data_IF_760122629610
#
_entry.id   IF_760122629610
#
_cell.length_a   1.000
_cell.length_b   1.000
_cell.length_c   1.000
_cell.angle_alpha   90.00
_cell.angle_beta   90.00
_cell.angle_gamma   90.00
#
_symmetry.space_group_name_H-M   'P 1'
#
loop_
_entity.id
_entity.type
_entity.pdbx_description
1 polymer ?
#
# COMPACT_ATOMS: atom_id res chain seq x y z
N UNK A 1 -4.09 -23.64 23.11
CA UNK A 1 -4.90 -22.51 22.41
C UNK A 1 -4.78 -22.76 21.49
N UNK A 2 -6.09 -21.68 20.52
CA UNK A 2 -6.66 -22.44 19.38
C UNK A 2 -6.63 -21.06 18.50
N UNK A 3 -6.04 -21.20 17.30
CA UNK A 3 -5.64 -19.95 16.15
C UNK A 3 -7.14 -20.48 15.68
N UNK A 4 -8.17 -19.41 15.52
CA UNK A 4 -9.44 -19.04 15.38
C UNK A 4 -10.09 -17.81 15.21
N UNK A 5 -10.26 -17.40 13.92
CA UNK A 5 -10.66 -16.41 13.88
C UNK A 5 -11.96 -16.21 14.71
N UNK A 6 -12.52 -15.26 15.16
CA UNK A 6 -13.43 -14.25 16.53
C UNK A 6 -13.04 -12.78 16.61
N UNK A 7 -13.92 -12.26 16.31
CA UNK A 7 -13.53 -10.76 16.36
C UNK A 7 -13.85 -10.53 17.92
N UNK A 8 -14.71 -11.16 18.56
CA UNK A 8 -15.40 -10.36 19.60
C UNK A 8 -14.78 -11.32 20.68
N UNK A 9 -14.11 -12.43 20.52
CA UNK A 9 -13.48 -13.58 21.95
C UNK A 9 -11.98 -13.23 21.66
N UNK A 10 -11.61 -13.12 20.53
CA UNK A 10 -9.93 -13.25 20.07
C UNK A 10 -9.77 -12.38 18.95
N UNK A 11 -9.90 -11.03 19.38
CA UNK A 11 -9.70 -9.74 18.39
C UNK A 11 -7.78 -9.65 18.43
N UNK A 12 -7.54 -10.05 19.28
CA UNK A 12 -6.06 -9.82 18.65
C UNK A 12 -5.09 -11.16 17.48
N UNK A 13 -6.05 -12.49 17.79
CA UNK A 13 -5.43 -13.97 17.19
C UNK A 13 -6.23 -13.48 15.79
N UNK A 14 -7.43 -12.67 15.69
CA UNK A 14 -8.44 -12.49 14.35
C UNK A 14 -7.43 -11.87 13.95
N UNK A 15 -7.01 -9.83 14.26
CA UNK A 15 -6.27 -9.27 13.43
C UNK A 15 -4.73 -9.41 13.17
N UNK A 16 -4.18 -10.90 13.73
CA UNK A 16 -3.01 -11.78 12.81
C UNK A 16 -2.98 -12.39 11.87
N UNK A 17 -4.32 -13.30 12.03
CA UNK A 17 -5.10 -13.79 10.78
C UNK A 17 -5.20 -12.88 9.68
N UNK A 18 -5.90 -11.79 10.21
CA UNK A 18 -6.37 -10.78 8.55
C UNK A 18 -5.14 -9.98 8.08
N UNK A 19 -4.00 -9.81 8.82
CA UNK A 19 -2.44 -9.28 8.41
C UNK A 19 -2.29 -10.45 7.82
N UNK A 20 -2.04 -11.75 8.07
CA UNK A 20 -1.12 -12.46 7.26
C UNK A 20 -1.93 -13.13 6.55
N UNK A 21 -3.30 -12.68 5.98
CA UNK A 21 -4.30 -13.19 5.19
C UNK A 21 -3.68 -11.92 3.84
N UNK A 22 -3.95 -10.52 4.49
CA UNK A 22 -3.46 -9.38 3.69
C UNK A 22 -2.20 -9.47 2.61
N UNK A 23 -1.35 -10.52 3.69
CA UNK A 23 0.64 -10.00 3.06
C UNK A 23 0.13 -11.23 2.10
N UNK A 24 -0.35 -12.55 2.05
CA UNK A 24 -0.25 -13.91 1.87
C UNK A 24 -1.21 -14.13 0.32
N UNK A 25 -2.59 -13.67 0.37
CA UNK A 25 -3.82 -13.64 -0.37
C UNK A 25 -4.32 -14.81 0.02
N UNK A 26 -4.02 -16.00 1.11
CA UNK A 26 -4.33 -16.91 1.78
C UNK A 26 -5.58 -16.57 2.94
N UNK A 27 -7.14 -17.24 2.56
CA UNK A 27 -8.38 -16.81 3.02
C UNK A 27 -7.88 -17.52 4.70
N UNK A 28 -8.74 -16.63 5.54
CA UNK A 28 -8.53 -17.18 6.71
C UNK A 28 -9.04 -18.61 6.87
N UNK A 29 -9.62 -19.23 6.33
CA UNK A 29 -10.23 -20.96 6.27
C UNK A 29 -8.76 -21.33 6.59
N UNK A 30 -8.09 -21.22 5.56
CA UNK A 30 -7.12 -22.03 4.88
C UNK A 30 -5.37 -21.73 5.98
N UNK A 31 -5.53 -20.73 6.79
CA UNK A 31 -4.91 -20.25 7.73
C UNK A 31 -4.99 -20.97 9.18
N UNK A 32 -6.36 -21.05 9.22
CA UNK A 32 -7.53 -21.80 10.47
C UNK A 32 -6.74 -23.22 10.29
N UNK A 33 -6.60 -23.52 9.01
CA UNK A 33 -6.15 -25.11 9.53
C UNK A 33 -5.09 -25.26 8.83
N UNK A 34 -3.80 -24.20 8.30
CA UNK A 34 -2.48 -24.28 8.69
C UNK A 34 -1.84 -24.36 10.01
N UNK A 35 -2.87 -23.55 11.01
CA UNK A 35 -2.31 -23.91 12.44
C UNK A 35 -3.03 -24.04 13.01
N UNK A 36 -4.10 -25.82 12.72
CA UNK A 36 -4.06 -26.30 13.73
C UNK A 36 -3.49 -26.67 14.72
N UNK A 37 -3.94 -27.17 15.79
CA UNK A 37 -3.05 -27.40 16.88
C UNK A 37 -1.87 -26.83 16.81
N UNK A 38 -1.24 -25.66 16.06
CA UNK A 38 -0.40 -24.66 16.72
C UNK A 38 -0.84 -23.67 17.82
N UNK A 39 0.54 -23.44 18.42
CA UNK A 39 0.42 -22.48 19.51
C UNK A 39 0.63 -20.77 19.22
N UNK A 40 -0.14 -19.84 19.99
CA UNK A 40 0.22 -18.87 19.00
C UNK A 40 1.60 -17.61 18.48
N UNK A 41 2.80 -18.30 19.31
CA UNK A 41 4.05 -18.20 18.95
C UNK A 41 4.65 -18.34 17.52
N UNK A 42 3.50 -19.75 17.10
CA UNK A 42 4.25 -20.06 15.49
C UNK A 42 3.08 -18.82 14.63
N UNK A 43 2.21 -18.71 15.11
CA UNK A 43 0.88 -17.33 14.20
C UNK A 43 1.95 -16.16 14.21
N UNK A 44 2.78 -15.61 15.36
CA UNK A 44 3.36 -14.35 15.63
C UNK A 44 4.65 -14.87 14.07
N UNK A 45 5.47 -15.36 14.98
CA UNK A 45 6.20 -16.22 13.85
C UNK A 45 5.99 -16.00 12.47
N UNK A 46 5.10 -16.45 11.74
CA UNK A 46 4.61 -16.23 10.31
C UNK A 46 4.02 -15.34 9.86
N UNK A 47 3.39 -14.67 10.80
CA UNK A 47 3.01 -12.92 10.28
C UNK A 47 4.27 -12.43 10.25
N UNK A 48 5.24 -11.86 11.28
CA UNK A 48 6.72 -11.51 11.24
C UNK A 48 7.09 -11.60 10.04
N UNK A 49 7.26 -13.15 9.81
CA UNK A 49 8.23 -13.35 8.61
C UNK A 49 7.42 -12.88 6.99
N UNK A 50 6.25 -13.13 7.13
CA UNK A 50 5.52 -12.62 6.09
C UNK A 50 5.59 -10.58 5.31
N UNK A 51 5.34 -10.43 6.84
CA UNK A 51 5.43 -8.55 7.03
C UNK A 51 6.67 -8.03 6.83
N UNK A 52 7.61 -8.93 7.51
CA UNK A 52 9.19 -8.52 7.50
C UNK A 52 9.47 -8.31 5.63
N UNK A 53 9.55 -9.63 4.84
CA UNK A 53 9.75 -10.05 3.69
C UNK A 53 8.86 -9.08 3.15
N UNK A 54 7.82 -8.68 2.28
CA UNK A 54 7.04 -7.79 2.11
C UNK A 54 7.25 -6.37 2.04
N UNK A 55 7.96 -5.74 3.30
CA UNK A 55 8.54 -4.38 3.43
C UNK A 55 10.17 -4.28 3.32
N UNK A 56 10.96 -5.51 3.29
CA UNK A 56 12.17 -5.68 2.79
C UNK A 56 11.91 -5.04 1.47
N UNK A 57 11.22 -5.81 0.64
CA UNK A 57 11.24 -5.96 -0.54
C UNK A 57 10.92 -4.44 -1.19
N UNK A 58 9.44 -3.71 -0.77
CA UNK A 58 9.54 -2.58 -0.73
C UNK A 58 10.55 -1.30 -0.48
N UNK A 59 11.28 -1.54 0.70
CA UNK A 59 12.39 -0.98 1.11
C UNK A 59 13.30 -0.89 0.30
N UNK A 60 13.74 -1.83 -0.17
CA UNK A 60 15.27 -2.47 -1.38
C UNK A 60 14.30 -1.19 -2.74
N UNK A 61 13.50 -1.44 -3.13
CA UNK A 61 12.87 -0.42 -4.39
C UNK A 61 12.73 0.94 -3.49
N UNK A 62 12.21 1.13 -2.28
CA UNK A 62 11.90 2.56 -2.04
C UNK A 62 13.62 3.42 -2.05
N UNK A 63 14.97 2.66 -1.72
CA UNK A 63 15.80 3.13 -1.34
C UNK A 63 16.76 3.01 -2.90
N UNK A 64 16.15 2.12 -3.11
CA UNK A 64 16.20 2.63 -5.25
C UNK A 64 16.01 4.05 -6.10
N UNK A 65 14.31 3.72 -6.04
CA UNK A 65 13.96 5.23 -6.62
C UNK A 65 14.49 6.40 -5.67
N UNK A 66 14.74 6.10 -4.20
CA UNK A 66 14.76 7.49 -3.70
C UNK A 66 16.44 8.31 -3.90
N UNK A 67 17.47 7.38 -3.88
CA UNK A 67 18.45 7.69 -4.24
C UNK A 67 19.18 8.14 -5.24
N UNK A 68 17.99 7.66 -6.63
CA UNK A 68 18.93 8.25 -7.72
C UNK A 68 17.65 9.62 -8.33
N UNK A 69 18.12 10.96 -7.69
CA UNK A 69 17.81 12.32 -7.95
C UNK A 69 17.32 12.23 -9.42
N UNK A 70 18.22 11.98 -10.12
CA UNK A 70 18.07 12.12 -11.64
C UNK A 70 17.02 11.30 -12.06
N UNK A 71 16.57 10.60 -11.76
CA UNK A 71 15.41 9.78 -12.38
C UNK A 71 14.38 10.37 -11.35
N UNK A 72 14.14 10.82 -9.97
CA UNK A 72 13.18 11.50 -9.54
C UNK A 72 13.08 12.85 -10.28
N UNK A 73 13.75 13.66 -10.64
CA UNK A 73 13.48 14.95 -11.09
C UNK A 73 13.27 14.74 -12.69
N UNK A 74 13.57 13.87 -13.07
CA UNK A 74 12.56 13.30 -14.51
C UNK A 74 11.22 12.83 -14.51
N UNK A 75 10.88 12.27 -13.32
CA UNK A 75 9.43 11.97 -13.03
C UNK A 75 8.99 13.09 -12.69
N UNK A 76 9.30 13.37 -11.87
CA UNK A 76 9.03 15.33 -11.43
C UNK A 76 8.16 16.45 -12.77
N UNK A 77 9.45 16.28 -13.60
CA UNK A 77 8.94 16.84 -14.72
C UNK A 77 8.35 16.66 -15.98
N UNK A 78 8.48 15.19 -16.22
CA UNK A 78 7.19 14.36 -17.12
C UNK A 78 5.59 14.86 -16.50
N UNK A 79 5.12 14.15 -15.05
CA UNK A 79 4.37 14.35 -14.28
C UNK A 79 3.60 15.71 -14.23
N UNK A 80 4.92 16.96 -13.96
CA UNK A 80 4.62 18.12 -14.49
C UNK A 80 3.95 18.77 -15.49
N UNK A 81 4.73 18.45 -16.62
CA UNK A 81 4.49 18.52 -17.98
C UNK A 81 2.43 17.72 -18.48
N UNK A 82 2.55 16.80 -17.91
CA UNK A 82 1.11 15.93 -17.82
C UNK A 82 0.18 16.74 -17.47
N UNK A 83 0.15 16.90 -16.16
CA UNK A 83 -0.45 17.53 -14.86
C UNK A 83 -0.96 18.95 -15.74
N UNK A 84 0.03 19.95 -15.99
CA UNK A 84 0.02 21.45 -16.82
C UNK A 84 -1.02 21.50 -17.70
N UNK A 85 -0.82 20.57 -18.76
CA UNK A 85 -1.55 20.59 -20.21
C UNK A 85 -3.34 19.68 -19.73
N UNK A 86 -3.52 19.13 -19.02
CA UNK A 86 -4.58 19.02 -18.41
C UNK A 86 -5.69 19.86 -17.37
N UNK A 87 -4.34 21.00 -16.66
CA UNK A 87 -4.87 21.99 -15.75
C UNK A 87 -5.04 23.24 -16.57
N UNK A 88 -4.43 23.64 -17.82
CA UNK A 88 -4.40 24.24 -18.57
C UNK A 88 -5.71 24.53 -19.22
N UNK A 89 -6.91 23.58 -19.94
CA UNK A 89 -7.78 23.58 -20.43
C UNK A 89 -8.96 24.19 -19.48
N UNK A 90 -8.64 23.51 -18.32
CA UNK A 90 -9.42 24.13 -17.21
C UNK A 90 -9.44 25.49 -17.02
N UNK A 91 -8.06 25.91 -17.03
CA UNK A 91 -8.01 27.09 -16.10
C UNK A 91 -8.34 28.15 -17.02
N UNK A 92 -8.53 28.19 -19.05
CA UNK A 92 -8.44 28.62 -19.93
C UNK A 92 -10.24 29.09 -19.76
N UNK A 93 -11.27 27.89 -19.45
CA UNK A 93 -12.83 27.57 -18.98
C UNK A 93 -12.75 28.75 -18.32
N UNK A 94 -11.93 28.58 -17.15
CA UNK A 94 -12.75 29.66 -16.30
C UNK A 94 -12.10 31.01 -16.06
N UNK A 95 -10.85 31.37 -17.21
CA UNK A 95 -10.17 32.75 -17.11
C UNK A 95 -11.32 33.16 -17.82
N UNK A 96 -12.21 32.65 -19.21
CA UNK A 96 -12.80 33.10 -20.30
C UNK A 96 -14.54 33.14 -19.41
N UNK A 97 -14.88 32.18 -18.57
CA UNK A 97 -16.11 32.36 -17.70
C UNK A 97 -16.44 33.69 -16.33
N UNK A 98 -14.95 34.06 -16.91
CA UNK A 98 -14.58 34.96 -14.80
C UNK A 98 -14.50 36.58 -15.95
N UNK A 99 -14.17 36.71 -17.56
CA UNK A 99 -13.75 37.35 -17.82
C UNK A 99 -12.43 38.16 -18.28
N UNK A 100 -11.37 37.11 -18.02
CA UNK A 100 -10.48 37.42 -18.04
C UNK A 100 -9.20 37.90 -18.98
N UNK A 101 -8.75 38.77 -19.22
CA UNK A 101 -8.22 38.48 -20.97
C UNK A 101 -7.02 37.64 -21.15
N UNK A 102 -7.03 36.46 -22.29
CA UNK A 102 -6.47 35.36 -21.91
C UNK A 102 -5.00 35.79 -22.03
N UNK A 103 -4.04 34.57 -21.71
CA UNK A 103 -2.65 35.26 -21.77
C UNK A 103 -1.99 35.45 -23.19
N UNK A 104 -1.48 36.31 -23.95
CA UNK A 104 -1.36 36.23 -25.45
C UNK A 104 -0.60 35.38 -26.27
#
# INVERSE_FOLDING_TARGET
>A
PVVRYDVKEKAGVSNLLDILSGVTGKTIAELEQEFEGKMYGHLKGAVADAVSGMLSELQERYYSFRNDEALLEQVMRDGAAKARAQAQETLKKVYEAVGFVAMP
#
